data_IF_811176693841
#
_entry.id   IF_811176693841
#
_cell.length_a   1.000
_cell.length_b   1.000
_cell.length_c   1.000
_cell.angle_alpha   90.00
_cell.angle_beta   90.00
_cell.angle_gamma   90.00
#
_symmetry.space_group_name_H-M   'P 1'
#
loop_
_entity.id
_entity.type
_entity.pdbx_description
1 polymer ?
#
# COMPACT_ATOMS: atom_id res chain seq x y z
N UNK A 1 15.51 -1.94 -21.41
CA UNK A 1 14.35 -1.17 -20.86
C UNK A 1 14.84 -0.05 -20.44
N UNK A 2 15.83 0.00 -19.28
CA UNK A 2 16.16 1.53 -17.98
C UNK A 2 16.82 2.66 -18.77
N UNK A 3 17.70 2.13 -20.05
CA UNK A 3 18.43 3.14 -20.81
C UNK A 3 16.62 3.81 -21.51
N UNK A 4 16.13 3.12 -22.18
CA UNK A 4 15.38 3.68 -22.80
C UNK A 4 14.00 4.15 -21.75
N UNK A 5 13.61 4.29 -20.95
CA UNK A 5 13.19 5.14 -20.01
C UNK A 5 13.66 6.35 -19.27
N UNK A 6 15.31 6.44 -19.26
CA UNK A 6 15.78 7.77 -19.46
C UNK A 6 15.19 8.33 -20.30
N UNK A 7 15.28 7.54 -21.63
CA UNK A 7 15.21 8.82 -22.99
C UNK A 7 13.64 9.33 -22.88
N UNK A 8 12.43 8.88 -22.52
CA UNK A 8 11.16 8.68 -22.50
C UNK A 8 11.19 10.17 -21.34
N UNK A 9 11.71 10.08 -20.19
CA UNK A 9 11.35 10.99 -18.81
C UNK A 9 12.33 12.46 -19.84
N UNK A 10 13.25 12.16 -20.33
CA UNK A 10 13.96 13.41 -20.69
C UNK A 10 13.39 14.15 -21.97
N UNK A 11 12.54 12.94 -22.37
CA UNK A 11 11.77 13.90 -23.33
C UNK A 11 10.46 14.63 -23.18
N UNK A 12 9.80 14.00 -22.04
CA UNK A 12 8.67 14.53 -21.53
C UNK A 12 9.21 15.97 -20.86
N UNK A 13 10.29 15.88 -20.62
CA UNK A 13 11.24 17.22 -19.79
C UNK A 13 11.43 16.96 -18.02
N UNK A 14 11.39 15.60 -18.07
CA UNK A 14 12.23 15.37 -16.59
C UNK A 14 13.29 15.05 -16.49
N UNK A 15 13.78 14.72 -15.48
CA UNK A 15 15.47 14.98 -14.87
C UNK A 15 15.50 13.19 -15.26
N UNK A 16 16.12 12.75 -16.00
CA UNK A 16 16.65 11.28 -16.65
C UNK A 16 17.29 10.35 -15.89
N UNK A 17 18.02 11.32 -14.28
CA UNK A 17 19.34 10.89 -13.79
C UNK A 17 18.42 11.18 -11.97
N UNK A 18 17.25 11.62 -11.61
CA UNK A 18 16.69 11.02 -10.61
C UNK A 18 16.42 9.41 -10.40
N UNK A 19 16.90 9.37 -9.12
CA UNK A 19 17.05 8.14 -8.38
C UNK A 19 15.65 7.75 -7.95
N UNK A 20 15.08 6.50 -7.76
CA UNK A 20 13.58 5.77 -7.58
C UNK A 20 13.44 6.90 -5.46
N UNK A 21 14.82 6.57 -5.09
CA UNK A 21 15.03 7.10 -3.96
C UNK A 21 14.50 8.50 -3.69
N UNK A 22 14.87 9.53 -4.79
CA UNK A 22 14.62 11.10 -4.76
C UNK A 22 12.98 11.34 -4.91
N UNK A 23 12.25 10.20 -4.80
CA UNK A 23 10.61 10.68 -5.01
C UNK A 23 10.05 10.89 -3.37
N UNK A 24 9.90 12.02 -3.12
CA UNK A 24 8.99 12.12 -1.87
C UNK A 24 7.77 11.39 -1.38
N UNK A 25 7.65 10.83 -0.43
CA UNK A 25 6.60 10.40 0.01
C UNK A 25 5.84 11.11 1.08
N UNK A 26 4.57 10.73 1.22
CA UNK A 26 3.33 11.64 2.49
C UNK A 26 3.93 11.70 3.56
N UNK A 27 4.35 13.08 4.49
CA UNK A 27 5.27 12.97 5.52
C UNK A 27 4.35 11.90 6.96
N UNK A 28 3.05 11.81 6.46
CA UNK A 28 2.44 11.00 7.75
C UNK A 28 2.20 9.68 6.95
N UNK A 29 2.27 8.91 8.20
CA UNK A 29 2.02 7.09 7.61
C UNK A 29 1.31 6.52 8.85
N UNK A 30 0.89 5.30 8.18
CA UNK A 30 0.36 4.63 9.51
C UNK A 30 0.73 3.22 8.68
N UNK A 31 0.85 2.44 9.81
CA UNK A 31 1.02 1.01 9.63
C UNK A 31 -0.01 -0.08 9.60
N UNK A 32 -0.78 -0.63 8.97
CA UNK A 32 -1.42 -2.09 9.31
C UNK A 32 -1.23 -2.91 9.29
N UNK A 33 -1.05 -3.70 10.64
CA UNK A 33 -0.61 -5.02 11.09
C UNK A 33 -1.53 -5.61 10.68
N UNK A 34 -0.93 -7.02 11.03
CA UNK A 34 -1.77 -8.26 11.24
C UNK A 34 -2.79 -8.24 12.24
N UNK A 35 -3.92 -8.63 12.64
CA UNK A 35 -4.40 -8.95 13.85
C UNK A 35 -3.72 -10.50 14.35
N UNK A 36 -3.62 -11.62 13.20
CA UNK A 36 -3.72 -12.87 13.64
C UNK A 36 -2.14 -13.46 12.91
N UNK A 37 -1.88 -14.84 13.13
CA UNK A 37 -0.98 -15.40 12.61
C UNK A 37 -1.79 -16.44 11.52
N UNK A 38 -1.12 -16.08 10.30
CA UNK A 38 -1.52 -16.94 8.96
C UNK A 38 -1.23 -16.44 7.87
N UNK A 39 -2.09 -17.06 6.83
CA UNK A 39 -1.47 -16.46 5.40
C UNK A 39 -2.52 -15.63 4.90
N UNK A 40 -2.05 -14.49 3.91
CA UNK A 40 -2.84 -14.00 3.22
C UNK A 40 -3.22 -14.25 1.74
N UNK A 41 -4.56 -14.87 1.87
CA UNK A 41 -5.33 -15.34 0.85
C UNK A 41 -5.90 -14.91 -0.46
N UNK A 42 -6.39 -13.66 0.12
CA UNK A 42 -6.93 -12.64 -1.02
C UNK A 42 -6.56 -10.91 -0.44
N UNK A 43 -6.90 -10.21 -1.59
CA UNK A 43 -6.87 -8.77 -1.43
C UNK A 43 -8.14 -8.07 -2.19
N UNK A 44 -8.71 -7.70 -1.74
CA UNK A 44 -9.83 -6.72 -1.94
C UNK A 44 -9.24 -5.52 -2.85
N UNK A 45 -8.86 -5.36 -3.97
CA UNK A 45 -8.74 -4.18 -5.15
C UNK A 45 -9.65 -2.94 -4.31
N UNK A 46 -10.75 -3.04 -4.71
CA UNK A 46 -11.75 -1.92 -4.44
C UNK A 46 -11.26 -1.29 -3.31
N UNK A 47 -11.18 -1.72 -2.10
CA UNK A 47 -11.01 -1.21 -0.57
C UNK A 47 -9.17 -0.63 -0.78
N UNK A 48 -8.55 -1.31 -1.37
CA UNK A 48 -7.26 -0.73 -1.72
C UNK A 48 -7.50 0.93 -2.48
N UNK A 49 -8.14 0.53 -3.52
CA UNK A 49 -8.21 2.01 -4.05
C UNK A 49 -9.36 3.03 -3.22
N UNK A 50 -9.81 2.52 -2.67
CA UNK A 50 -10.85 3.67 -1.52
C UNK A 50 -9.86 4.18 -0.83
N UNK A 51 -9.22 3.47 0.04
CA UNK A 51 -8.24 3.93 1.00
C UNK A 51 -7.07 5.00 0.85
N UNK A 52 -6.74 4.24 -0.57
CA UNK A 52 -5.50 5.58 -1.29
C UNK A 52 -6.04 6.61 -1.86
N UNK A 53 -7.56 6.78 -2.09
CA UNK A 53 -8.25 7.81 -2.94
C UNK A 53 -8.25 8.59 -1.41
N UNK A 54 -8.98 7.95 -0.24
CA UNK A 54 -8.93 8.86 1.17
C UNK A 54 -8.09 9.62 1.86
N UNK A 55 -6.90 8.44 1.13
CA UNK A 55 -5.09 9.15 1.62
C UNK A 55 -4.93 10.51 1.21
N UNK A 56 -5.71 11.01 -0.29
CA UNK A 56 -5.47 11.62 -1.41
C UNK A 56 -4.62 11.69 -2.65
N UNK A 57 -5.31 10.18 -2.84
CA UNK A 57 -4.61 9.61 -3.94
C UNK A 57 -5.67 10.16 -5.02
N UNK A 58 -5.97 10.64 -6.51
CA UNK A 58 -4.01 11.06 -6.71
C UNK A 58 -4.11 12.69 -6.95
N UNK A 59 -4.70 13.23 -6.05
CA UNK A 59 -4.15 14.97 -6.16
C UNK A 59 -3.28 15.13 -5.55
N UNK A 60 -2.88 14.75 -4.30
CA UNK A 60 -1.75 14.53 -3.63
C UNK A 60 -1.12 13.46 -3.85
N UNK A 61 0.08 13.22 -4.94
CA UNK A 61 1.11 12.91 -5.70
C UNK A 61 2.00 12.17 -4.40
N UNK A 62 2.13 12.44 -3.23
CA UNK A 62 2.62 11.93 -2.08
C UNK A 62 1.71 10.85 -1.58
N UNK A 63 0.58 10.63 -1.69
CA UNK A 63 -0.47 9.98 -0.63
C UNK A 63 -0.48 8.68 -1.55
N UNK A 64 -0.32 7.49 -0.74
CA UNK A 64 -0.63 6.44 -1.28
C UNK A 64 -0.92 4.84 -0.10
N UNK A 65 -0.96 3.90 -1.13
CA UNK A 65 -0.51 2.95 -0.03
C UNK A 65 0.81 2.22 -0.88
N UNK A 66 1.31 1.81 0.22
CA UNK A 66 2.85 0.54 -0.15
C UNK A 66 2.32 -0.93 0.65
N UNK A 67 2.36 -2.05 -0.33
CA UNK A 67 1.94 -3.23 0.00
C UNK A 67 3.28 -4.06 0.37
N UNK A 68 3.69 -4.24 1.69
CA UNK A 68 4.68 -5.01 2.45
C UNK A 68 4.41 -6.55 2.28
N UNK A 69 3.18 -7.27 2.25
CA UNK A 69 2.75 -8.59 2.36
C UNK A 69 1.78 -8.74 1.61
N UNK A 70 1.65 -9.27 0.60
CA UNK A 70 1.35 -10.00 -0.92
C UNK A 70 0.49 -11.49 -0.66
N UNK A 71 -0.66 -11.54 -1.53
CA UNK A 71 -1.45 -12.60 -1.13
C UNK A 71 -0.05 -13.57 -1.35
N UNK A 72 -0.58 -14.67 -0.79
CA UNK A 72 0.33 -16.18 -0.62
C UNK A 72 1.70 -15.86 0.88
N UNK A 73 1.88 -15.04 1.31
CA UNK A 73 2.64 -13.90 2.26
C UNK A 73 1.97 -14.84 2.91
N UNK A 74 3.19 -15.72 4.35
CA UNK A 74 2.98 -16.19 5.79
C UNK A 74 3.08 -14.60 6.72
N UNK A 75 2.44 -14.51 7.41
CA UNK A 75 2.22 -12.97 8.39
C UNK A 75 2.05 -13.64 9.83
N UNK A 76 2.92 -13.29 10.76
CA UNK A 76 2.05 -13.36 12.19
C UNK A 76 1.65 -12.16 12.73
N UNK A 77 0.99 -12.14 13.93
CA UNK A 77 0.07 -10.99 14.35
C UNK A 77 1.52 -9.91 14.53
N UNK A 78 0.98 -8.66 14.59
CA UNK A 78 1.85 -7.20 14.31
C UNK A 78 2.71 -7.10 13.06
N UNK A 79 2.64 -8.09 12.04
CA UNK A 79 3.90 -7.99 11.32
C UNK A 79 2.76 -6.98 10.05
N UNK A 80 3.44 -5.85 9.35
CA UNK A 80 2.87 -5.09 8.85
C UNK A 80 2.53 -5.51 7.05
N UNK A 81 1.41 -5.13 6.90
CA UNK A 81 0.45 -5.25 5.63
C UNK A 81 0.63 -4.37 4.16
N UNK A 82 0.08 -3.43 5.05
CA UNK A 82 0.33 -2.24 4.16
C UNK A 82 0.88 -1.10 4.97
N UNK A 83 1.18 -0.12 4.42
CA UNK A 83 1.13 1.68 4.88
C UNK A 83 0.67 2.21 3.83
N UNK A 84 -0.11 3.12 4.68
CA UNK A 84 -0.73 4.22 4.24
C UNK A 84 -0.02 5.67 4.36
N UNK A 85 -0.12 6.07 3.41
CA UNK A 85 0.80 7.64 3.50
C UNK A 85 0.17 8.99 2.72
N UNK A 86 -0.21 9.90 3.81
CA UNK A 86 -0.91 11.04 3.26
C UNK A 86 0.07 12.60 3.47
N UNK A 87 -0.56 13.24 2.78
CA UNK A 87 0.00 14.55 2.99
C UNK A 87 -0.89 15.27 4.20
N UNK A 88 -1.24 14.90 4.72
CA UNK A 88 -2.88 15.49 5.69
C UNK A 88 -3.08 14.46 6.93
N UNK A 89 -2.74 14.82 8.35
CA UNK A 89 -3.09 13.67 9.04
C UNK A 89 -4.65 13.34 9.54
N UNK A 90 -5.47 14.49 9.25
CA UNK A 90 -6.73 14.28 8.97
C UNK A 90 -7.23 13.09 8.06
N UNK A 91 -6.46 13.09 6.90
CA UNK A 91 -7.29 12.37 5.60
C UNK A 91 -6.82 11.06 6.30
N UNK A 92 -5.08 10.90 6.60
CA UNK A 92 -4.93 9.51 7.04
C UNK A 92 -5.55 9.05 8.24
N UNK A 93 -5.79 9.50 9.32
CA UNK A 93 -6.93 9.07 10.04
C UNK A 93 -8.37 8.94 9.45
N UNK A 94 -8.73 9.06 8.45
CA UNK A 94 -9.98 8.92 8.16
C UNK A 94 -9.74 7.60 7.34
N UNK A 95 -8.51 7.57 6.43
CA UNK A 95 -8.01 6.35 5.45
C UNK A 95 -8.19 5.19 6.57
N UNK A 96 -7.57 5.46 7.68
CA UNK A 96 -7.68 4.36 8.44
C UNK A 96 -8.78 3.47 9.09
N UNK A 97 -9.44 4.35 9.33
CA UNK A 97 -11.08 4.20 9.98
C UNK A 97 -11.24 3.71 8.85
N UNK A 98 -11.42 3.69 7.42
CA UNK A 98 -12.21 3.09 6.62
C UNK A 98 -11.47 1.87 6.39
N UNK A 99 -10.13 1.82 6.56
CA UNK A 99 -9.64 0.34 6.78
C UNK A 99 -9.83 -0.33 7.95
N UNK A 100 -10.31 0.15 8.87
CA UNK A 100 -10.13 -0.50 10.01
C UNK A 100 -11.65 -1.02 10.17
N UNK A 101 -12.77 -0.41 9.50
CA UNK A 101 -14.44 -1.07 9.14
C UNK A 101 -14.10 -2.00 7.71
N UNK A 102 -13.10 -1.93 6.69
CA UNK A 102 -12.51 -2.81 5.15
C UNK A 102 -11.80 -3.27 5.19
N UNK A 103 -11.46 -4.06 5.96
CA UNK A 103 -9.85 -4.72 6.15
C UNK A 103 -10.24 -5.47 4.23
N UNK A 104 -9.02 -4.96 3.63
CA UNK A 104 -8.71 -5.44 2.32
C UNK A 104 -8.61 -6.55 2.51
N UNK A 105 -7.42 -7.52 2.69
CA UNK A 105 -6.66 -8.60 2.98
C UNK A 105 -7.36 -9.85 3.59
N UNK A 106 -7.92 -10.69 2.99
CA UNK A 106 -8.48 -12.08 3.79
C UNK A 106 -7.19 -12.58 4.63
N UNK A 107 -7.31 -13.08 5.78
CA UNK A 107 -6.58 -13.98 6.38
C UNK A 107 -7.14 -15.44 6.25
N UNK A 108 -6.11 -16.50 6.28
CA UNK A 108 -6.57 -18.21 6.06
C UNK A 108 -5.78 -18.57 6.74
N UNK A 109 -6.03 -19.69 7.32
CA UNK A 109 -5.32 -20.70 8.45
C UNK A 109 -4.71 -21.99 7.90
N UNK A 110 -3.76 -22.85 7.83
CA UNK A 110 -3.74 -24.18 7.26
C UNK A 110 -5.35 -24.93 7.71
N UNK A 111 -6.61 -24.76 7.52
CA UNK A 111 -7.34 -25.85 7.69
C UNK A 111 -7.12 -26.93 6.61
N UNK A 112 -6.40 -28.20 7.41
CA UNK A 112 -6.01 -28.93 6.39
C UNK A 112 -7.60 -29.98 6.69
N UNK A 113 -8.55 -29.87 5.49
CA UNK A 113 -9.44 -30.35 5.74
C UNK A 113 -9.15 -31.61 5.41
N UNK A 114 -9.28 -32.39 7.09
CA UNK A 114 -9.23 -34.20 6.78
C UNK A 114 -10.37 -34.58 6.34
N UNK A 115 -9.98 -35.51 5.10
CA UNK A 115 -11.63 -35.91 4.84
C UNK A 115 -10.90 -37.24 5.20
#
# INVERSE_FOLDING_TARGET
AYKAMKRIIKAQGGNPDIKPEDIEVGPYMAEMKSPEDGFITDVKNEYINRIAKIAGCPATKKAGIYIINKIGSKVKKGDVIFQIYSDSEKRLAEAVEYYNAHPPQQLGGMTIEKI
#
